data_IF_714700470127
#
_entry.id   IF_714700470127
#
_cell.length_a   1.000
_cell.length_b   1.000
_cell.length_c   1.000
_cell.angle_alpha   90.00
_cell.angle_beta   90.00
_cell.angle_gamma   90.00
#
_symmetry.space_group_name_H-M   'P 1'
#
loop_
_entity.id
_entity.type
_entity.pdbx_description
1 polymer ?
#
# COMPACT_ATOMS: atom_id res chain seq x y z
N UNK A 1 -39.23 -56.00 -58.26
CA UNK A 1 -37.72 -56.11 -58.14
C UNK A 1 -36.96 -54.57 -57.26
N UNK A 2 -36.75 -54.70 -56.31
CA UNK A 2 -35.48 -55.05 -55.67
C UNK A 2 -34.80 -54.06 -55.57
N UNK A 3 -34.00 -52.94 -54.93
CA UNK A 3 -33.93 -53.53 -53.38
C UNK A 3 -33.92 -52.48 -52.51
N UNK A 4 -33.58 -52.43 -51.16
CA UNK A 4 -33.49 -53.23 -50.09
C UNK A 4 -33.14 -52.74 -48.87
N UNK A 5 -33.38 -53.55 -47.36
CA UNK A 5 -33.42 -52.64 -46.20
C UNK A 5 -31.85 -53.00 -45.28
N UNK A 6 -31.27 -51.89 -45.04
CA UNK A 6 -29.71 -52.77 -43.82
C UNK A 6 -30.21 -51.37 -43.09
N UNK A 7 -29.53 -51.21 -41.78
CA UNK A 7 -29.20 -50.33 -40.72
C UNK A 7 -27.86 -50.40 -40.69
N UNK A 8 -26.89 -49.57 -39.94
CA UNK A 8 -26.34 -49.91 -38.51
C UNK A 8 -25.33 -48.54 -38.66
N UNK A 9 -26.02 -47.69 -37.69
CA UNK A 9 -25.46 -46.58 -36.52
C UNK A 9 -24.14 -45.60 -36.85
N UNK A 10 -24.07 -44.59 -36.03
CA UNK A 10 -23.58 -43.48 -36.55
C UNK A 10 -22.18 -42.77 -36.60
N UNK A 11 -21.69 -41.99 -37.25
CA UNK A 11 -20.38 -41.54 -37.26
C UNK A 11 -20.19 -40.61 -36.48
N UNK A 12 -18.64 -40.68 -35.56
CA UNK A 12 -17.65 -39.98 -35.14
C UNK A 12 -17.71 -38.58 -35.26
N UNK A 13 -18.10 -37.61 -34.48
CA UNK A 13 -17.80 -36.45 -34.32
C UNK A 13 -15.95 -36.33 -34.67
N UNK A 14 -15.47 -35.62 -36.17
CA UNK A 14 -14.32 -35.23 -36.11
C UNK A 14 -14.26 -34.07 -35.63
N UNK A 15 -12.47 -34.63 -34.73
CA UNK A 15 -11.91 -33.32 -34.11
C UNK A 15 -11.79 -32.03 -34.87
N UNK A 16 -11.77 -30.98 -34.50
CA UNK A 16 -12.13 -29.52 -34.74
C UNK A 16 -10.57 -29.55 -35.36
N UNK A 17 -10.37 -29.13 -36.25
CA UNK A 17 -8.75 -28.85 -36.27
C UNK A 17 -8.33 -27.50 -36.49
N UNK A 18 -8.03 -26.55 -35.50
CA UNK A 18 -7.38 -25.38 -35.08
C UNK A 18 -6.25 -25.04 -36.59
N UNK A 19 -7.06 -24.81 -37.50
CA UNK A 19 -5.94 -23.99 -38.85
C UNK A 19 -5.75 -22.63 -38.64
N UNK A 20 -5.06 -21.86 -37.47
CA UNK A 20 -5.20 -20.57 -37.26
C UNK A 20 -3.75 -20.21 -36.60
N UNK A 21 -3.07 -19.65 -37.45
CA UNK A 21 -2.01 -18.48 -37.22
C UNK A 21 -2.01 -18.25 -35.72
N UNK A 22 -1.42 -18.91 -34.65
CA UNK A 22 -1.27 -18.09 -33.74
C UNK A 22 -0.04 -16.99 -33.51
N UNK A 23 -0.22 -16.02 -33.60
CA UNK A 23 0.58 -15.06 -33.27
C UNK A 23 0.74 -15.20 -31.95
N UNK A 24 1.99 -15.29 -31.25
CA UNK A 24 2.94 -15.82 -30.14
C UNK A 24 1.94 -16.18 -28.96
N UNK A 25 1.47 -16.86 -28.59
CA UNK A 25 1.52 -17.74 -27.40
C UNK A 25 2.96 -17.00 -26.77
N UNK A 26 2.45 -16.33 -25.41
CA UNK A 26 3.71 -16.37 -24.68
C UNK A 26 4.34 -17.45 -24.15
N UNK A 27 5.18 -18.05 -24.07
CA UNK A 27 5.99 -18.92 -23.36
C UNK A 27 5.35 -19.82 -21.95
N UNK A 28 5.47 -20.85 -22.04
CA UNK A 28 4.48 -21.69 -20.51
C UNK A 28 4.80 -20.85 -19.54
N UNK A 29 6.26 -20.85 -19.42
CA UNK A 29 6.68 -20.44 -18.38
C UNK A 29 6.56 -18.89 -18.15
N UNK A 30 6.31 -18.29 -18.97
CA UNK A 30 6.11 -16.83 -19.04
C UNK A 30 4.60 -16.23 -17.87
N UNK A 31 3.57 -17.28 -19.18
CA UNK A 31 2.27 -17.34 -18.11
C UNK A 31 1.68 -17.99 -16.87
N UNK A 32 2.79 -18.74 -16.56
CA UNK A 32 3.08 -19.59 -15.24
C UNK A 32 3.38 -18.66 -14.41
N UNK A 33 4.71 -17.86 -14.40
CA UNK A 33 4.95 -17.03 -13.72
C UNK A 33 3.86 -15.29 -13.57
N UNK A 34 3.51 -15.22 -14.40
CA UNK A 34 2.46 -13.72 -14.47
C UNK A 34 0.73 -14.79 -13.27
N UNK A 35 0.49 -15.81 -13.68
CA UNK A 35 -0.29 -16.85 -12.82
C UNK A 35 0.05 -16.40 -11.45
N UNK A 36 1.06 -17.53 -10.73
CA UNK A 36 1.86 -17.32 -9.39
C UNK A 36 2.37 -15.47 -9.34
N UNK A 37 2.23 -14.58 -9.74
CA UNK A 37 2.47 -13.64 -9.34
C UNK A 37 1.45 -12.98 -8.54
N UNK A 38 -0.08 -13.02 -9.70
CA UNK A 38 -1.37 -12.81 -9.53
C UNK A 38 -2.11 -13.19 -7.99
N UNK A 39 -1.60 -14.73 -7.87
CA UNK A 39 -1.67 -15.49 -6.89
C UNK A 39 -1.49 -14.68 -5.54
N UNK A 40 -0.10 -14.27 -5.51
CA UNK A 40 0.57 -13.74 -4.78
C UNK A 40 0.25 -12.55 -4.26
N UNK A 41 -0.44 -11.50 -5.17
CA UNK A 41 -1.04 -10.66 -5.01
C UNK A 41 -2.18 -10.40 -4.63
N UNK A 42 -2.80 -11.35 -4.76
CA UNK A 42 -4.81 -11.54 -3.93
C UNK A 42 -4.25 -12.00 -2.35
N UNK A 43 -3.34 -13.41 -2.38
CA UNK A 43 -2.83 -13.33 -0.70
C UNK A 43 -2.64 -12.30 -0.55
N UNK A 44 -1.78 -11.22 -1.05
CA UNK A 44 -1.90 -10.43 0.09
C UNK A 44 -2.54 -8.86 0.09
N UNK A 45 -3.49 -8.92 -0.84
CA UNK A 45 -4.53 -8.38 -0.49
C UNK A 45 -5.86 -8.98 0.34
N UNK A 46 -5.66 -10.22 0.71
CA UNK A 46 -6.17 -10.85 1.86
C UNK A 46 -5.95 -10.12 3.26
N UNK A 47 -4.91 -9.89 3.57
CA UNK A 47 -4.53 -9.63 4.74
C UNK A 47 -5.18 -8.32 5.02
N UNK A 48 -5.25 -8.17 6.21
CA UNK A 48 -6.66 -7.66 7.16
C UNK A 48 -5.60 -5.86 7.03
N UNK A 49 -4.76 -5.63 7.20
CA UNK A 49 -4.25 -4.45 6.69
C UNK A 49 -4.32 -4.15 5.66
N UNK A 50 -5.20 -5.00 4.36
CA UNK A 50 -5.10 -4.37 3.05
C UNK A 50 -6.64 -4.90 2.87
N UNK A 51 -7.77 -4.99 3.45
CA UNK A 51 -9.30 -5.08 3.61
C UNK A 51 -9.35 -3.99 2.49
N UNK A 52 -8.92 -2.51 2.74
CA UNK A 52 -9.31 -1.05 2.29
C UNK A 52 -9.32 -1.35 1.14
N UNK A 53 -7.82 -2.00 0.48
CA UNK A 53 -7.03 -1.93 -0.56
C UNK A 53 -7.79 -2.67 -1.69
N UNK A 54 -8.02 -4.07 -0.56
CA UNK A 54 -9.21 -5.10 -1.28
C UNK A 54 -10.02 -4.75 -1.73
N UNK A 55 -10.90 -3.75 -0.97
CA UNK A 55 -12.35 -3.16 -1.09
C UNK A 55 -12.09 -1.88 -2.66
N UNK A 56 -11.32 -1.35 -2.36
CA UNK A 56 -11.15 -0.07 -3.55
C UNK A 56 -10.60 -0.62 -5.09
N UNK A 57 -10.19 -2.05 -4.78
CA UNK A 57 -9.60 -2.90 -6.32
C UNK A 57 -10.84 -3.22 -6.60
N UNK A 58 -11.81 -3.89 -6.21
CA UNK A 58 -12.84 -4.63 -6.33
C UNK A 58 -14.11 -3.48 -7.34
N UNK A 59 -14.22 -2.50 -6.32
CA UNK A 59 -14.64 -1.19 -6.50
C UNK A 59 -13.78 -0.30 -7.94
N UNK A 60 -13.00 -0.81 -8.09
CA UNK A 60 -12.30 -0.31 -9.67
C UNK A 60 -11.92 1.42 -9.50
N UNK A 61 -10.64 1.64 -8.08
CA UNK A 61 -10.65 2.54 -8.00
C UNK A 61 -9.48 3.07 -7.83
N UNK A 62 -8.32 1.84 -7.85
CA UNK A 62 -7.05 1.95 -8.09
C UNK A 62 -6.74 1.58 -9.34
N UNK A 63 -5.93 2.68 -10.01
CA UNK A 63 -5.26 2.78 -11.05
C UNK A 63 -3.89 1.48 -10.90
N UNK A 64 -3.70 0.33 -11.00
CA UNK A 64 -3.35 -0.51 -10.48
C UNK A 64 -1.95 -0.66 -11.83
N UNK A 65 -2.21 -0.14 -12.92
CA UNK A 65 -1.12 0.03 -14.15
C UNK A 65 0.12 1.48 -13.31
N UNK A 66 -0.81 2.12 -13.28
CA UNK A 66 0.24 3.45 -12.53
C UNK A 66 0.86 3.05 -11.15
N UNK A 67 -0.14 2.62 -10.22
CA UNK A 67 0.71 1.96 -9.66
C UNK A 67 1.90 1.02 -9.17
N UNK A 68 1.56 0.19 -10.18
CA UNK A 68 2.64 -0.80 -10.48
C UNK A 68 3.78 -0.04 -10.58
N UNK A 69 4.30 0.80 -11.79
CA UNK A 69 4.49 1.73 -12.26
C UNK A 69 5.46 2.67 -11.03
N UNK A 70 4.77 3.02 -10.63
CA UNK A 70 5.13 3.73 -9.22
C UNK A 70 6.31 3.28 -8.38
N UNK A 71 5.88 1.59 -7.60
CA UNK A 71 6.92 1.31 -7.42
C UNK A 71 8.26 0.83 -7.74
N UNK A 72 7.92 0.93 -9.26
CA UNK A 72 9.23 0.92 -9.87
C UNK A 72 9.88 2.17 -10.02
N UNK A 73 8.99 3.38 -10.23
CA UNK A 73 9.45 5.00 -10.19
C UNK A 73 11.03 5.28 -9.43
N UNK A 74 11.58 5.80 -10.15
CA UNK A 74 13.18 6.22 -9.69
C UNK A 74 13.45 7.55 -10.18
N UNK A 75 13.47 8.75 -9.13
CA UNK A 75 14.15 9.87 -9.71
C UNK A 75 15.18 9.81 -9.50
N UNK A 76 16.02 9.23 -9.39
CA UNK A 76 17.64 9.16 -9.49
C UNK A 76 18.28 8.50 -10.58
N UNK A 77 18.93 8.87 -11.28
CA UNK A 77 19.50 8.40 -12.56
C UNK A 77 20.44 6.99 -11.94
N UNK A 78 20.56 7.06 -10.97
CA UNK A 78 21.57 5.82 -9.93
C UNK A 78 20.51 4.50 -10.04
N UNK A 79 20.36 3.44 -10.26
CA UNK A 79 19.35 2.36 -10.44
C UNK A 79 19.49 1.62 -8.93
N UNK A 80 20.65 2.00 -8.15
CA UNK A 80 20.84 1.69 -6.74
C UNK A 80 21.47 2.39 -5.87
N UNK A 81 20.49 3.63 -5.37
CA UNK A 81 20.99 4.56 -4.52
C UNK A 81 20.67 4.35 -2.92
N UNK A 82 21.10 5.07 -1.56
CA UNK A 82 20.46 4.60 -0.55
C UNK A 82 19.26 5.56 -0.47
N UNK A 83 19.26 6.97 -1.07
CA UNK A 83 18.05 7.57 -1.59
C UNK A 83 16.56 6.46 -1.96
N UNK A 84 16.73 5.87 -2.84
CA UNK A 84 16.08 5.17 -3.13
C UNK A 84 15.70 3.85 -2.63
N UNK A 85 16.61 3.69 -1.85
CA UNK A 85 16.46 2.05 -0.87
C UNK A 85 15.48 2.52 0.40
N UNK A 86 15.91 3.87 0.87
CA UNK A 86 14.70 4.70 1.78
C UNK A 86 13.40 4.22 1.27
N UNK A 87 13.30 5.13 0.22
CA UNK A 87 12.07 5.55 -0.57
C UNK A 87 11.41 4.02 -0.80
N UNK A 88 11.98 2.71 -0.93
CA UNK A 88 11.67 1.95 -1.78
C UNK A 88 10.92 1.21 -0.08
N UNK A 89 11.54 1.52 1.21
CA UNK A 89 11.30 0.76 2.22
C UNK A 89 10.13 1.86 2.78
N UNK A 90 9.90 3.30 2.47
CA UNK A 90 8.81 3.96 3.21
C UNK A 90 7.70 3.12 2.10
N UNK A 91 7.77 3.08 0.79
CA UNK A 91 6.88 2.77 0.14
C UNK A 91 5.62 1.74 0.55
N UNK A 92 6.78 0.72 0.73
CA UNK A 92 6.43 -0.40 1.55
C UNK A 92 5.57 -0.83 2.49
N UNK A 93 5.91 -0.34 3.60
CA UNK A 93 5.66 0.80 4.86
C UNK A 93 4.73 1.28 4.86
N UNK A 94 4.18 1.96 4.31
CA UNK A 94 2.63 2.49 3.47
C UNK A 94 1.69 2.18 2.92
N UNK A 95 2.04 1.31 2.30
CA UNK A 95 1.26 0.60 1.36
C UNK A 95 0.87 -0.76 2.07
N UNK A 96 1.59 -1.27 3.08
CA UNK A 96 0.80 -2.18 4.41
C UNK A 96 0.26 -1.64 5.82
N UNK A 97 0.31 -0.43 5.59
CA UNK A 97 0.08 0.33 7.04
C UNK A 97 0.90 -0.59 8.50
N UNK A 98 2.32 -0.38 7.91
CA UNK A 98 3.38 -0.74 8.78
C UNK A 98 4.26 0.09 9.04
N UNK A 99 3.91 1.46 9.43
CA UNK A 99 4.43 2.24 10.00
C UNK A 99 4.19 2.97 11.26
N UNK A 100 5.76 2.75 12.56
CA UNK A 100 5.88 2.73 14.36
C UNK A 100 5.06 3.94 14.53
N UNK A 101 3.53 3.54 14.05
CA UNK A 101 2.37 4.21 14.97
C UNK A 101 2.55 3.86 16.38
N UNK A 102 1.62 4.01 17.34
CA UNK A 102 1.55 3.62 18.49
C UNK A 102 1.37 2.83 19.01
N UNK A 103 -0.20 2.28 18.33
CA UNK A 103 -0.87 0.86 18.27
C UNK A 103 0.80 -0.06 18.14
N UNK A 104 0.79 -0.08 17.18
CA UNK A 104 2.12 -1.04 16.57
C UNK A 104 3.20 -1.23 17.56
N UNK A 105 3.41 -0.08 18.16
CA UNK A 105 5.36 0.40 19.33
C UNK A 105 4.88 -0.25 20.51
N UNK A 106 3.45 0.14 20.85
CA UNK A 106 2.50 -0.78 22.48
C UNK A 106 2.24 -1.76 22.18
N UNK A 107 2.30 -2.01 21.18
CA UNK A 107 1.84 -3.75 21.29
C UNK A 107 2.98 -4.65 20.81
N UNK A 108 4.31 -4.19 20.22
CA UNK A 108 5.69 -4.61 20.28
C UNK A 108 6.52 -4.33 21.64
N UNK A 109 6.13 -3.31 22.27
CA UNK A 109 6.80 -2.89 23.71
C UNK A 109 6.31 -2.11 24.47
N UNK A 110 5.43 -2.85 25.06
CA UNK A 110 3.98 -2.66 26.08
C UNK A 110 4.55 -1.57 27.53
N UNK A 111 6.07 -2.36 27.72
CA UNK A 111 6.26 -1.62 29.26
C UNK A 111 7.60 0.08 28.68
N UNK A 112 7.73 -0.41 27.75
CA UNK A 112 8.55 1.26 26.46
C UNK A 112 7.83 1.94 26.56
N UNK A 113 6.26 2.22 26.53
CA UNK A 113 5.34 2.59 25.60
C UNK A 113 4.16 3.21 26.19
N UNK A 114 4.00 2.25 27.60
CA UNK A 114 2.60 2.66 28.51
C UNK A 114 2.20 3.85 29.09
N UNK A 115 3.23 4.75 29.02
CA UNK A 115 2.34 5.85 29.12
C UNK A 115 2.36 7.26 28.53
N UNK A 116 1.97 6.52 26.82
CA UNK A 116 1.51 7.34 25.42
C UNK A 116 0.84 6.12 24.57
N UNK A 117 -0.06 6.60 24.37
CA UNK A 117 -0.83 5.58 22.90
C UNK A 117 -1.57 6.64 22.20
N UNK A 118 -1.62 7.98 22.37
CA UNK A 118 -2.45 8.71 21.73
C UNK A 118 -2.25 9.32 20.80
N UNK A 119 -2.27 10.00 19.52
CA UNK A 119 -2.32 11.01 18.49
C UNK A 119 -0.95 11.85 18.67
N UNK A 120 0.12 12.02 18.36
CA UNK A 120 1.32 12.92 18.52
C UNK A 120 0.59 14.33 17.80
N UNK A 121 0.06 14.48 17.28
CA UNK A 121 -0.64 15.88 16.95
C UNK A 121 -1.60 16.14 18.01
N UNK A 122 -2.66 15.69 17.71
CA UNK A 122 -4.09 16.34 18.39
C UNK A 122 -4.58 15.68 19.90
N UNK A 123 -3.53 14.61 20.15
CA UNK A 123 -3.80 14.04 22.02
C UNK A 123 -5.05 12.92 21.93
N UNK A 124 -6.04 13.65 21.40
CA UNK A 124 -7.49 12.66 21.28
C UNK A 124 -8.21 11.49 20.91
N UNK A 125 -7.00 10.61 20.06
CA UNK A 125 -7.34 9.30 20.30
C UNK A 125 -6.20 8.06 19.90
N UNK A 126 -6.10 7.19 20.17
CA UNK A 126 -5.56 6.36 19.99
C UNK A 126 -4.53 6.62 18.39
N UNK A 127 -3.02 6.38 18.15
CA UNK A 127 -2.58 6.44 17.10
C UNK A 127 -2.11 5.46 16.57
N UNK A 128 -2.86 4.54 15.13
CA UNK A 128 -2.95 4.07 14.60
C UNK A 128 -2.53 4.49 12.65
N UNK A 129 -1.72 3.79 12.09
CA UNK A 129 -1.65 4.07 10.80
C UNK A 129 -2.79 4.23 9.97
N UNK A 130 -4.09 4.48 10.58
CA UNK A 130 -4.98 5.01 9.62
C UNK A 130 -5.22 6.21 10.12
N UNK A 131 -5.94 6.26 11.51
CA UNK A 131 -6.16 7.81 12.44
C UNK A 131 -4.44 8.74 11.80
N UNK A 132 -3.34 8.32 11.65
CA UNK A 132 -2.54 9.09 11.50
C UNK A 132 -2.98 10.03 10.21
N UNK A 133 -3.09 9.71 8.94
CA UNK A 133 -3.86 10.54 7.93
C UNK A 133 -4.83 11.00 8.22
N UNK A 134 -5.86 10.60 9.06
CA UNK A 134 -7.22 11.05 9.08
C UNK A 134 -7.79 11.81 10.42
N UNK A 135 -6.77 12.15 11.37
CA UNK A 135 -6.60 13.06 12.48
C UNK A 135 -6.68 14.17 12.19
N UNK A 136 -8.38 15.20 12.29
CA UNK A 136 -8.74 16.34 11.75
C UNK A 136 -7.40 17.47 11.95
N UNK A 137 -7.03 17.40 12.92
CA UNK A 137 -5.78 18.45 13.12
C UNK A 137 -4.47 18.36 11.88
N UNK A 138 -4.32 16.83 11.49
CA UNK A 138 -3.54 16.68 10.60
C UNK A 138 -4.17 16.93 9.20
N UNK A 139 -5.41 17.16 9.10
CA UNK A 139 -6.13 17.26 7.56
C UNK A 139 -6.27 19.31 8.02
N UNK A 140 -5.95 19.39 8.90
CA UNK A 140 -6.24 21.17 8.80
C UNK A 140 -5.04 21.61 8.56
N UNK A 141 -3.98 21.26 9.17
CA UNK A 141 -2.41 21.28 8.94
C UNK A 141 -2.06 20.96 7.43
N UNK A 142 -2.31 20.06 6.93
CA UNK A 142 -1.88 19.59 5.41
C UNK A 142 -3.40 20.31 4.24
N UNK A 143 -4.26 21.36 4.81
CA UNK A 143 -5.19 21.59 3.82
C UNK A 143 -4.42 22.90 3.23
N UNK A 144 -3.70 24.21 3.72
CA UNK A 144 -3.37 25.01 2.97
C UNK A 144 -1.86 24.78 2.04
N UNK A 145 -1.18 23.61 2.20
CA UNK A 145 -0.32 22.81 1.28
C UNK A 145 -0.65 22.00 0.65
N UNK A 146 -2.02 21.11 0.17
CA UNK A 146 -2.69 20.85 -0.47
C UNK A 146 -3.46 21.72 -1.70
N UNK A 147 -4.21 22.84 -0.95
CA UNK A 147 -4.84 24.19 -2.14
C UNK A 147 -3.26 24.60 -2.93
N UNK A 148 -1.74 25.01 -1.71
CA UNK A 148 -0.76 25.29 -2.96
C UNK A 148 -0.70 24.40 -3.66
N UNK A 149 -0.33 22.59 -4.04
CA UNK A 149 0.08 22.26 -4.33
C UNK A 149 -0.94 22.28 -5.34
N UNK A 150 -2.42 22.33 -5.71
CA UNK A 150 -3.37 22.19 -6.65
C UNK A 150 -3.26 23.12 -7.61
N UNK A 151 -2.79 24.62 -6.94
CA UNK A 151 -2.22 25.72 -7.87
C UNK A 151 -1.19 25.48 -9.09
N UNK A 152 -0.02 24.83 -7.51
CA UNK A 152 1.29 24.58 -8.54
C UNK A 152 1.12 23.56 -9.85
N UNK A 153 0.08 22.13 -9.61
CA UNK A 153 0.13 21.40 -10.03
C UNK A 153 -0.71 21.77 -11.55
N UNK A 154 -1.76 23.27 -11.71
CA UNK A 154 -2.78 23.55 -12.45
C UNK A 154 -1.63 24.27 -13.25
N UNK A 155 -0.94 25.07 -12.94
CA UNK A 155 0.27 25.94 -13.58
C UNK A 155 0.53 24.98 -14.35
N UNK A 156 1.32 23.47 -13.82
CA UNK A 156 2.27 23.19 -14.63
C UNK A 156 1.84 22.35 -15.88
N UNK A 157 0.25 22.08 -15.38
CA UNK A 157 -0.49 20.97 -16.53
C UNK A 157 -0.73 22.35 -17.37
N UNK A 158 -1.23 23.73 -17.50
CA UNK A 158 -1.74 24.45 -18.25
C UNK A 158 -0.05 24.71 -18.95
N UNK A 159 1.37 24.61 -18.48
CA UNK A 159 2.11 25.05 -19.23
C UNK A 159 2.94 24.07 -19.80
N UNK A 160 2.08 23.14 -19.76
CA UNK A 160 3.34 21.63 -20.67
C UNK A 160 1.94 20.78 -20.96
N UNK A 161 0.42 21.09 -21.57
CA UNK A 161 -0.42 20.32 -22.26
C UNK A 161 -0.62 20.23 -23.61
N UNK A 162 -0.34 19.42 -24.34
CA UNK A 162 -0.04 19.46 -25.81
C UNK A 162 -1.53 20.11 -26.37
N UNK A 163 -2.77 19.53 -25.71
CA UNK A 163 -3.98 19.98 -26.43
C UNK A 163 -4.80 21.19 -25.84
N UNK A 164 -4.11 22.01 -24.64
CA UNK A 164 -4.78 23.09 -24.00
C UNK A 164 -5.75 22.65 -23.03
N UNK A 165 -6.25 23.34 -21.72
CA UNK A 165 -7.58 22.56 -21.42
C UNK A 165 -8.08 23.78 -20.56
N UNK A 166 -9.31 23.42 -20.93
CA UNK A 166 -10.75 24.51 -20.58
C UNK A 166 -11.06 23.90 -19.12
N UNK A 167 -11.07 22.54 -18.57
CA UNK A 167 -12.50 21.65 -17.80
C UNK A 167 -11.21 21.30 -16.52
N UNK A 168 -10.22 21.38 -16.35
CA UNK A 168 -9.27 21.45 -15.55
C UNK A 168 -9.49 21.99 -14.67
N UNK A 169 -9.81 23.46 -14.27
CA UNK A 169 -10.70 23.70 -13.01
C UNK A 169 -11.28 22.92 -12.02
N UNK A 170 -12.15 22.54 -13.05
CA UNK A 170 -13.70 21.63 -12.50
C UNK A 170 -13.29 20.08 -12.20
N UNK A 171 -12.22 20.11 -13.06
CA UNK A 171 -11.84 18.64 -12.46
C UNK A 171 -10.90 18.36 -11.55
N UNK A 172 -10.26 19.52 -10.90
CA UNK A 172 -9.57 19.36 -9.53
C UNK A 172 -10.32 19.72 -8.78
N UNK A 173 -11.23 20.53 -8.90
CA UNK A 173 -12.22 20.98 -8.18
C UNK A 173 -13.11 19.90 -7.34
N UNK A 174 -13.49 18.75 -8.31
CA UNK A 174 -14.42 17.92 -8.04
C UNK A 174 -13.58 16.74 -7.90
N UNK A 175 -12.35 16.68 -8.15
CA UNK A 175 -11.59 15.48 -7.50
C UNK A 175 -12.10 14.95 -6.09
N UNK A 176 -12.23 13.14 -6.21
CA UNK A 176 -12.23 12.86 -4.96
C UNK A 176 -11.36 12.79 -3.83
N UNK A 177 -9.55 13.52 -4.09
CA UNK A 177 -8.66 13.44 -3.42
C UNK A 177 -8.52 15.05 -3.32
N UNK A 178 -9.16 16.12 -3.60
CA UNK A 178 -8.81 17.53 -3.16
C UNK A 178 -9.98 17.80 -2.90
N UNK A 179 -11.06 17.72 -3.12
CA UNK A 179 -12.35 18.28 -2.86
C UNK A 179 -12.45 19.04 -1.18
N UNK A 180 -11.93 17.75 -0.43
CA UNK A 180 -12.13 18.10 0.81
C UNK A 180 -10.96 19.49 0.95
N UNK A 181 -10.18 19.16 0.35
CA UNK A 181 -9.57 20.91 1.30
C UNK A 181 -9.42 21.97 -0.07
N UNK A 182 -10.08 21.75 -1.24
CA UNK A 182 -11.20 23.01 -1.64
C UNK A 182 -11.89 23.71 -1.18
N UNK A 183 -12.82 23.04 -0.37
CA UNK A 183 -14.40 23.83 -0.16
C UNK A 183 -14.03 24.59 1.49
N UNK A 184 -15.10 25.50 1.82
CA UNK A 184 -15.50 25.93 2.91
C UNK A 184 -15.44 24.96 4.02
N UNK A 185 -14.57 25.45 5.32
CA UNK A 185 -14.46 24.39 6.03
C UNK A 185 -15.79 24.05 6.81
N UNK A 186 -16.26 22.81 6.60
CA UNK A 186 -17.81 22.38 7.43
C UNK A 186 -18.86 21.96 6.47
N UNK A 187 -18.32 21.65 4.85
CA UNK A 187 -19.02 21.68 4.23
C UNK A 187 -19.10 20.19 3.77
N UNK A 188 -18.44 19.37 4.13
CA UNK A 188 -17.59 18.33 3.41
C UNK A 188 -17.63 17.40 4.95
N UNK A 189 -18.30 15.89 4.87
CA UNK A 189 -17.44 15.48 6.16
C UNK A 189 -15.81 14.94 6.06
N UNK A 190 -15.12 14.78 7.02
CA UNK A 190 -13.75 14.53 7.22
C UNK A 190 -13.60 12.92 6.56
N UNK A 191 -12.76 13.18 5.35
CA UNK A 191 -12.16 12.11 4.87
C UNK A 191 -11.78 10.32 6.03
N UNK A 192 -12.58 9.53 5.38
CA UNK A 192 -12.36 8.46 6.11
C UNK A 192 -11.07 7.44 5.47
N UNK A 193 -11.05 6.09 5.86
CA UNK A 193 -10.47 5.20 5.26
C UNK A 193 -11.38 4.53 4.02
N UNK A 194 -12.09 5.15 3.56
CA UNK A 194 -12.64 4.44 1.95
C UNK A 194 -12.80 5.26 1.34
N UNK A 195 -11.99 7.05 1.87
CA UNK A 195 -12.02 7.80 0.91
C UNK A 195 -10.73 7.87 0.00
N UNK A 196 -10.53 8.24 -1.18
CA UNK A 196 -9.50 8.31 -1.99
C UNK A 196 -8.00 9.02 -1.63
N UNK A 197 -8.65 10.14 -1.15
CA UNK A 197 -7.24 10.68 -0.48
C UNK A 197 -6.62 9.93 0.83
N UNK A 198 -7.52 8.51 1.37
CA UNK A 198 -6.65 7.36 2.32
C UNK A 198 -5.91 6.56 1.15
N UNK A 199 -6.23 6.71 -0.10
CA UNK A 199 -5.56 5.34 -0.72
C UNK A 199 -4.18 6.44 -1.21
N UNK A 200 -4.62 7.82 -1.74
CA UNK A 200 -3.03 8.43 -1.61
C UNK A 200 -2.17 8.25 -0.81
N UNK A 201 -2.80 8.46 0.58
CA UNK A 201 -1.80 8.98 1.48
C UNK A 201 -0.98 7.17 1.69
N UNK A 202 -1.72 5.99 1.44
CA UNK A 202 -0.91 4.62 1.48
C UNK A 202 -0.42 4.13 -0.17
N UNK A 203 0.04 5.37 -0.88
CA UNK A 203 0.79 5.38 -1.81
C UNK A 203 0.42 4.76 -3.13
N UNK A 204 -1.05 4.81 -3.22
CA UNK A 204 -1.81 4.03 -4.16
C UNK A 204 -2.39 5.61 -5.40
N UNK A 205 -1.76 4.81 -6.64
CA UNK A 205 -2.59 5.69 -7.60
C UNK A 205 -3.96 5.41 -7.40
N UNK A 206 -5.03 5.91 -8.07
CA UNK A 206 -6.49 6.46 -8.29
C UNK A 206 -6.72 6.39 -9.12
N UNK A 207 -7.37 5.96 -10.23
CA UNK A 207 -8.13 6.59 -11.19
C UNK A 207 -8.25 8.34 -10.91
N UNK A 208 -8.94 8.73 -9.84
CA UNK A 208 -9.35 9.83 -9.82
C UNK A 208 -7.90 10.91 -9.78
N UNK A 209 -6.81 10.34 -9.42
CA UNK A 209 -5.78 10.94 -9.66
C UNK A 209 -5.18 11.02 -11.07
N UNK A 210 -4.83 9.68 -11.65
CA UNK A 210 -4.68 9.31 -13.25
C UNK A 210 -5.53 10.06 -14.68
N UNK A 211 -6.84 10.12 -13.91
CA UNK A 211 -7.95 11.17 -14.82
C UNK A 211 -7.48 12.06 -15.04
N UNK A 212 -6.52 13.22 -13.37
CA UNK A 212 -6.31 14.30 -13.76
C UNK A 212 -5.09 14.75 -14.90
N UNK A 213 -4.47 13.65 -15.61
CA UNK A 213 -3.68 13.69 -16.83
C UNK A 213 -4.10 13.67 -18.41
N UNK A 214 -5.58 12.81 -18.27
CA UNK A 214 -6.35 12.63 -19.20
C UNK A 214 -6.15 13.09 -20.73
N UNK A 215 -5.85 13.11 -21.72
CA UNK A 215 -5.92 14.07 -23.32
C UNK A 215 -5.89 15.06 -23.17
N UNK A 216 -4.48 15.30 -22.28
CA UNK A 216 -3.46 16.93 -21.91
C UNK A 216 -2.04 16.55 -23.06
N UNK A 217 -1.98 15.63 -23.02
CA UNK A 217 -0.42 14.93 -23.21
C UNK A 217 -0.75 14.06 -24.78
N UNK A 218 -0.10 14.03 -25.89
CA UNK A 218 -0.16 13.61 -27.47
C UNK A 218 0.86 12.01 -26.90
N UNK A 219 1.93 12.26 -26.10
CA UNK A 219 3.14 11.20 -25.96
C UNK A 219 2.32 10.28 -24.73
N UNK A 220 1.95 9.13 -24.90
CA UNK A 220 1.83 7.99 -23.40
C UNK A 220 3.14 8.52 -22.47
N UNK A 221 4.17 7.80 -22.91
CA UNK A 221 5.65 8.85 -21.93
C UNK A 221 5.72 9.47 -21.18
N UNK A 222 5.28 10.79 -21.91
CA UNK A 222 5.11 12.34 -21.07
C UNK A 222 3.99 12.51 -19.97
N UNK A 223 2.80 11.51 -20.52
CA UNK A 223 1.50 11.24 -19.62
C UNK A 223 2.15 10.60 -18.58
N UNK A 224 2.54 9.25 -18.48
CA UNK A 224 3.12 8.74 -17.61
C UNK A 224 3.95 8.97 -16.86
N UNK A 225 5.24 9.64 -17.11
CA UNK A 225 5.62 10.88 -16.68
C UNK A 225 5.32 11.78 -15.81
N UNK A 226 4.35 12.56 -16.25
CA UNK A 226 4.02 13.69 -15.40
C UNK A 226 3.02 12.92 -14.10
N UNK A 227 1.87 12.20 -14.66
CA UNK A 227 1.27 11.31 -13.22
C UNK A 227 2.33 10.80 -12.38
N UNK A 228 3.29 10.18 -12.88
CA UNK A 228 4.25 9.57 -11.63
C UNK A 228 5.28 10.74 -10.89
N UNK A 229 5.39 11.91 -11.97
CA UNK A 229 6.32 12.75 -10.86
C UNK A 229 5.01 13.52 -10.29
N UNK A 230 4.14 14.23 -10.52
CA UNK A 230 3.08 14.58 -9.56
C UNK A 230 2.81 14.33 -8.54
N UNK A 231 2.20 12.27 -8.53
CA UNK A 231 1.96 11.67 -7.39
C UNK A 231 3.12 11.34 -6.50
N UNK A 232 4.62 11.65 -7.28
CA UNK A 232 5.60 11.45 -6.09
C UNK A 232 5.98 12.83 -5.21
N UNK A 233 5.35 14.30 -6.10
CA UNK A 233 5.53 15.26 -5.42
C UNK A 233 4.66 15.17 -4.20
N UNK A 234 3.28 14.80 -4.46
CA UNK A 234 2.37 14.93 -3.17
C UNK A 234 2.48 13.93 -2.49
N UNK A 235 2.81 12.88 -3.15
CA UNK A 235 2.76 11.58 -1.73
C UNK A 235 4.10 12.29 -0.58
N UNK A 236 5.33 12.82 -1.51
CA UNK A 236 6.17 13.41 -0.49
C UNK A 236 6.22 14.71 0.50
N UNK A 237 5.13 15.90 -0.20
CA UNK A 237 4.24 16.48 0.92
C UNK A 237 3.71 16.39 1.60
N UNK A 238 2.36 15.50 1.63
CA UNK A 238 1.84 14.91 2.64
C UNK A 238 2.50 14.24 3.59
N UNK A 239 3.73 13.31 3.53
CA UNK A 239 5.15 12.85 3.86
C UNK A 239 5.97 14.31 4.86
N UNK A 240 6.33 15.04 4.34
CA UNK A 240 6.51 15.99 4.96
C UNK A 240 5.86 16.90 6.02
N UNK A 241 4.62 17.05 5.98
CA UNK A 241 3.68 17.96 6.87
C UNK A 241 3.35 16.91 7.77
N UNK A 242 3.09 16.06 7.44
CA UNK A 242 2.61 15.12 8.69
C UNK A 242 3.52 14.03 9.15
N UNK A 243 3.82 13.30 8.70
CA UNK A 243 5.01 11.92 8.56
C UNK A 243 6.33 12.89 9.84
N UNK A 244 6.99 13.78 9.31
CA UNK A 244 8.40 14.08 9.45
C UNK A 244 8.12 14.63 10.52
N UNK A 245 6.65 15.70 11.49
CA UNK A 245 7.07 17.10 12.55
C UNK A 245 6.19 15.22 13.56
N UNK A 246 5.63 14.47 13.07
CA UNK A 246 5.33 13.77 13.85
C UNK A 246 6.29 12.49 14.24
N UNK A 247 6.81 12.08 13.74
CA UNK A 247 8.44 11.58 14.09
C UNK A 247 9.04 12.27 14.75
N UNK A 248 9.36 13.81 14.82
CA UNK A 248 10.49 14.52 15.27
C UNK A 248 10.34 14.50 16.81
N UNK A 249 8.48 14.67 16.92
CA UNK A 249 7.81 14.76 18.41
C UNK A 249 7.95 13.58 19.17
N UNK A 250 7.87 12.44 18.24
CA UNK A 250 8.24 10.88 18.99
C UNK A 250 10.10 10.82 19.16
N UNK A 251 10.64 11.53 18.36
CA UNK A 251 11.84 11.47 19.06
C UNK A 251 12.07 12.27 19.98
N UNK A 252 11.70 13.28 20.44
CA UNK A 252 11.72 14.38 21.72
C UNK A 252 11.25 13.56 22.84
N UNK A 253 10.04 12.85 22.62
CA UNK A 253 9.48 12.42 23.85
C UNK A 253 10.34 11.15 24.16
N UNK A 254 10.99 10.48 23.03
CA UNK A 254 11.63 8.93 23.79
C UNK A 254 13.55 9.32 24.21
N UNK A 255 13.59 10.83 23.75
CA UNK A 255 14.76 10.97 24.64
C UNK A 255 14.46 11.58 26.16
N UNK A 256 13.22 12.39 26.47
CA UNK A 256 12.84 12.68 27.65
C UNK A 256 12.31 11.63 28.29
N UNK A 257 11.99 10.54 28.02
CA UNK A 257 11.77 9.19 28.55
C UNK A 257 13.04 8.03 28.46
N UNK A 258 14.23 9.05 28.26
CA UNK A 258 15.31 7.37 28.13
C UNK A 258 15.14 6.54 27.72
N UNK A 259 14.51 6.51 26.28
CA UNK A 259 14.46 5.57 25.62
C UNK A 259 15.44 4.87 24.67
N UNK A 260 16.10 4.52 24.76
CA UNK A 260 17.85 4.25 24.01
C UNK A 260 17.71 3.16 22.96
N UNK A 261 18.58 2.92 22.35
CA UNK A 261 18.76 1.52 21.30
C UNK A 261 18.92 0.56 22.40
N UNK A 262 19.46 0.88 23.50
CA UNK A 262 19.89 -0.28 24.69
C UNK A 262 18.62 -0.53 25.58
N UNK A 263 17.73 0.16 25.55
CA UNK A 263 16.33 -0.25 26.45
C UNK A 263 15.65 -0.95 25.44
N UNK A 264 15.40 -1.12 23.66
CA UNK A 264 15.01 -2.48 23.02
C UNK A 264 15.70 -3.31 23.07
N UNK A 265 17.12 -3.37 23.63
CA UNK A 265 17.96 -4.27 23.68
C UNK A 265 17.47 -5.39 24.75
N UNK A 266 17.47 -4.83 25.95
CA UNK A 266 17.43 -4.86 27.66
C UNK A 266 16.01 -5.93 27.59
N UNK A 267 14.96 -5.11 27.00
CA UNK A 267 13.82 -5.35 26.87
C UNK A 267 13.37 -6.73 26.27
N UNK A 268 14.15 -7.06 25.07
CA UNK A 268 13.95 -8.55 24.55
C UNK A 268 14.93 -9.39 24.84
N UNK A 269 15.85 -9.12 25.38
CA UNK A 269 16.47 -10.13 26.21
C UNK A 269 15.27 -10.29 27.85
N UNK A 270 14.77 -9.54 28.40
CA UNK A 270 13.78 -9.97 29.17
C UNK A 270 12.79 -10.97 29.23
N UNK A 271 12.11 -10.15 28.50
CA UNK A 271 10.90 -11.44 27.75
C UNK A 271 10.75 -12.23 26.78
N UNK A 272 12.67 -13.25 26.46
CA UNK A 272 13.02 -13.83 26.19
C UNK A 272 13.49 -14.59 27.20
N UNK A 273 13.96 -14.49 28.14
CA UNK A 273 14.33 -15.20 29.56
C UNK A 273 12.68 -15.71 30.37
N UNK A 274 11.32 -14.75 30.57
CA UNK A 274 10.50 -15.02 30.98
C UNK A 274 9.67 -15.99 29.61
N UNK A 275 9.93 -16.08 28.21
CA UNK A 275 9.20 -17.36 27.35
C UNK A 275 9.74 -18.57 28.15
N UNK A 276 11.28 -18.68 28.30
CA UNK A 276 12.39 -19.66 28.58
C UNK A 276 11.66 -20.49 29.60
N UNK A 277 10.66 -20.04 30.77
CA UNK A 277 10.72 -20.24 32.16
C UNK A 277 9.43 -20.74 32.14
N UNK A 278 8.42 -21.16 31.16
CA UNK A 278 7.15 -21.26 31.03
C UNK A 278 6.83 -22.35 30.13
N UNK A 279 7.40 -22.85 29.68
CA UNK A 279 7.47 -23.92 28.81
C UNK A 279 8.20 -25.44 29.63
N UNK A 280 7.58 -25.64 30.94
CA UNK A 280 7.44 -27.02 31.60
C UNK A 280 6.06 -27.39 31.53
N UNK A 281 5.62 -28.28 30.10
CA UNK A 281 4.63 -29.35 30.10
C UNK A 281 5.50 -30.33 30.74
N UNK A 282 4.92 -31.25 31.54
CA UNK A 282 5.24 -32.84 32.05
C UNK A 282 5.07 -33.64 30.61
N UNK A 283 5.96 -34.52 30.43
CA UNK A 283 5.66 -35.66 29.29
C UNK A 283 5.19 -36.88 29.73
N UNK A 284 4.07 -37.13 29.61
CA UNK A 284 3.67 -37.89 30.00
C UNK A 284 3.66 -38.45 28.23
N UNK A 285 4.19 -39.72 27.49
CA UNK A 285 4.02 -40.37 26.69
C UNK A 285 3.01 -41.33 26.81
N UNK A 286 2.21 -41.78 25.88
CA UNK A 286 1.42 -43.03 24.99
C UNK A 286 0.73 -42.38 23.92
N UNK A 287 0.90 -43.24 23.03
CA UNK A 287 0.12 -44.01 21.85
C UNK A 287 -0.35 -42.74 20.71
N UNK A 288 -0.27 -43.49 19.24
CA UNK A 288 -0.37 -42.76 18.09
C UNK A 288 -2.10 -42.46 17.82
N UNK A 289 -2.21 -42.75 16.35
CA UNK A 289 -2.12 -41.44 15.59
C UNK A 289 -3.57 -41.01 14.90
N UNK A 290 -4.10 -39.65 15.13
CA UNK A 290 -4.42 -38.97 14.31
C UNK A 290 -4.65 -37.67 13.34
N UNK A 291 -4.99 -37.51 12.20
CA UNK A 291 -4.79 -36.49 11.36
C UNK A 291 -5.14 -35.11 11.98
N UNK A 292 -3.91 -34.05 12.38
CA UNK A 292 -4.06 -32.72 11.99
C UNK A 292 -3.56 -31.69 11.47
N UNK A 293 -3.65 -30.90 10.66
CA UNK A 293 -3.06 -30.07 9.89
C UNK A 293 -2.04 -28.99 10.88
N UNK A 294 -0.40 -28.80 10.78
CA UNK A 294 -0.19 -28.32 11.74
C UNK A 294 0.27 -27.18 11.06
N UNK A 295 -0.92 -25.90 11.02
CA UNK A 295 -0.94 -24.55 9.94
C UNK A 295 -0.68 -23.59 11.58
N UNK A 296 0.88 -23.39 11.56
CA UNK A 296 0.84 -22.62 13.17
C UNK A 296 2.29 -21.57 13.09
N UNK A 297 3.36 -22.29 12.83
CA UNK A 297 4.23 -22.03 13.58
C UNK A 297 5.41 -21.49 12.53
N UNK A 298 5.35 -21.33 10.83
CA UNK A 298 6.35 -21.08 10.04
C UNK A 298 6.08 -19.70 9.75
N UNK A 299 4.93 -18.87 9.86
CA UNK A 299 4.50 -17.24 9.56
C UNK A 299 5.59 -16.61 10.17
N UNK A 300 5.32 -17.11 11.99
CA UNK A 300 5.85 -15.93 12.69
C UNK A 300 7.14 -15.62 12.83
N UNK A 301 7.97 -16.79 11.82
CA UNK A 301 9.77 -16.41 12.19
C UNK A 301 10.53 -15.49 10.90
N UNK A 302 9.38 -15.75 9.49
CA UNK A 302 10.16 -15.06 8.80
C UNK A 302 9.76 -13.74 8.32
N UNK A 303 8.18 -13.28 9.08
CA UNK A 303 7.98 -11.65 9.66
C UNK A 303 8.71 -11.13 10.69
N UNK A 304 9.63 -12.11 11.75
CA UNK A 304 10.32 -11.48 12.45
C UNK A 304 11.49 -11.05 12.02
N UNK A 305 12.38 -11.51 10.80
CA UNK A 305 13.56 -11.18 10.35
C UNK A 305 13.62 -9.89 9.38
N UNK A 306 12.37 -10.23 8.52
CA UNK A 306 12.37 -9.04 7.55
C UNK A 306 12.13 -7.87 8.01
N UNK A 307 11.36 -7.20 9.06
CA UNK A 307 10.76 -6.25 10.10
C UNK A 307 11.79 -5.71 10.42
N UNK A 308 12.83 -6.69 10.94
CA UNK A 308 13.68 -5.91 11.83
C UNK A 308 15.39 -5.38 11.28
N UNK A 309 15.46 -5.26 10.15
CA UNK A 309 16.60 -5.08 9.37
C UNK A 309 15.72 -3.64 8.73
N UNK A 310 14.70 -3.57 8.44
CA UNK A 310 14.25 -2.23 7.82
C UNK A 310 13.59 -1.32 9.23
N UNK A 311 13.76 -1.79 10.19
CA UNK A 311 13.60 -0.62 11.43
C UNK A 311 15.34 -0.02 11.84
N UNK A 312 16.20 -1.21 11.85
CA UNK A 312 17.78 -0.25 12.41
C UNK A 312 18.40 0.56 11.53
N UNK A 313 18.24 0.16 10.33
CA UNK A 313 18.71 0.92 8.92
C UNK A 313 17.48 2.28 8.08
N UNK A 314 17.31 2.20 9.58
CA UNK A 314 16.17 3.63 9.01
C UNK A 314 15.83 4.34 10.24
N UNK A 315 16.50 4.41 11.48
CA UNK A 315 16.42 5.46 12.45
C UNK A 315 18.07 5.91 12.51
#
# INVERSE_FOLDING_TARGET
>A
MGIGWHMIQPSTLSPITFSGFCKHFPSSTKAEADIGNRQKFNVWLDYTTNSVLKQASFHQQIDWSMTEEFFKYNLHDRPTSHKLTKFRAWQRKMVNNLLPTMDILYRRYPTLFKDKRTCWTCDQHEETNDSLWLCSVNLEILCPHIVQFIQDLKTDIRQTCDYGDSLLEQELNNNSIFKFFLQLRGNLPLPTTNSIFYLTARQIITHDFSYIFREKYKHKKTLHNKILSKFYELTQLIKRIIWKPRNDTFKKWKVAQWITKHSYKQYRRKTKKTRSHTDHPQQHKNEEPTTRYHFSNVYRNTDFQFYQIAFFRSL
#
